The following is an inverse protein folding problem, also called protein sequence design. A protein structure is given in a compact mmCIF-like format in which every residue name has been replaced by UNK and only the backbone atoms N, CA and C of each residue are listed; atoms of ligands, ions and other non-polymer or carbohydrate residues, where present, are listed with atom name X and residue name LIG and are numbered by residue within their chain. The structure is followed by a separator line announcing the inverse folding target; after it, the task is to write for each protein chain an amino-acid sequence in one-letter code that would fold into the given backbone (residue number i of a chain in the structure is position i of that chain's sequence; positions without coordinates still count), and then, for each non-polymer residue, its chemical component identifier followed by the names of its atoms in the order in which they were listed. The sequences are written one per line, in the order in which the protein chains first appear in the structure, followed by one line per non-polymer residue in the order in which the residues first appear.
data_IF_033658231623
#
_entry.id   IF_033658231623
#
_cell.length_a   1.000
_cell.length_b   1.000
_cell.length_c   1.000
_cell.angle_alpha   90.00
_cell.angle_beta   90.00
_cell.angle_gamma   90.00
#
_symmetry.space_group_name_H-M   'P 1'
#
loop_
_entity.id
_entity.type
_entity.pdbx_description
1 polymer ?
#
# COMPACT_ATOMS: atom_id res chain seq x y z
N UNK A 1 -13.62 -13.61 -22.10
CA UNK A 1 -12.65 -12.28 -21.99
C UNK A 1 -11.88 -12.58 -20.71
N UNK A 2 -10.70 -13.78 -20.18
CA UNK A 2 -10.27 -13.54 -19.32
C UNK A 2 -9.21 -12.64 -18.42
N UNK A 3 -8.98 -11.78 -17.43
CA UNK A 3 -8.13 -11.06 -16.64
C UNK A 3 -7.20 -11.89 -16.61
N UNK A 4 -5.79 -12.18 -16.95
CA UNK A 4 -4.59 -12.47 -16.55
C UNK A 4 -4.14 -11.40 -15.47
N UNK A 5 -4.31 -12.44 -14.19
CA UNK A 5 -3.81 -12.01 -13.08
C UNK A 5 -2.63 -12.90 -12.94
N UNK A 6 -1.28 -12.18 -12.66
CA UNK A 6 -0.44 -13.40 -12.36
C UNK A 6 -0.44 -14.14 -11.31
N UNK A 7 0.08 -15.24 -11.85
CA UNK A 7 -0.16 -16.27 -10.55
C UNK A 7 1.10 -16.22 -9.37
N UNK A 8 2.17 -15.24 -10.27
CA UNK A 8 3.19 -14.88 -8.94
C UNK A 8 4.35 -13.76 -9.44
N UNK A 9 3.98 -12.32 -8.82
CA UNK A 9 4.93 -11.35 -8.30
C UNK A 9 6.08 -11.38 -7.90
N UNK A 10 7.20 -10.87 -8.14
CA UNK A 10 7.93 -10.05 -7.98
C UNK A 10 8.53 -9.12 -8.05
N UNK A 11 8.88 -8.20 -6.89
CA UNK A 11 9.81 -7.03 -6.82
C UNK A 11 10.83 -6.48 -6.13
N UNK A 12 12.19 -5.95 -6.70
CA UNK A 12 13.20 -5.58 -5.63
C UNK A 12 12.46 -3.47 -6.09
N UNK A 13 12.77 -3.51 -4.70
CA UNK A 13 12.67 -1.82 -4.14
C UNK A 13 14.01 -1.09 -3.82
N UNK A 14 14.44 0.18 -4.38
CA UNK A 14 15.27 0.43 -3.62
C UNK A 14 14.75 2.18 -3.13
N UNK A 15 15.39 2.22 -1.95
CA UNK A 15 15.01 3.45 -1.22
C UNK A 15 16.38 4.40 -1.56
N UNK A 16 15.85 5.44 -0.78
CA UNK A 16 17.02 6.64 -1.21
C UNK A 16 17.92 6.71 -0.14
N UNK A 17 18.05 5.87 1.09
CA UNK A 17 18.80 5.35 1.93
C UNK A 17 19.80 4.82 1.51
N UNK A 18 19.27 3.93 0.35
CA UNK A 18 20.41 3.26 -0.26
C UNK A 18 19.86 1.31 0.40
N UNK A 19 18.51 1.24 1.23
CA UNK A 19 17.91 0.38 1.43
C UNK A 19 17.44 -0.60 0.09
N UNK A 20 17.21 -1.66 0.38
CA UNK A 20 16.51 -2.81 -0.42
C UNK A 20 15.45 -3.55 -0.17
N UNK A 21 14.19 -3.27 -0.54
CA UNK A 21 13.17 -4.84 -0.20
C UNK A 21 13.44 -5.83 -1.28
N UNK A 22 12.93 -6.91 -0.86
CA UNK A 22 12.73 -7.49 -2.34
C UNK A 22 10.75 -8.27 -1.65
N UNK A 23 9.77 -8.18 -2.40
CA UNK A 23 8.74 -7.66 -2.22
C UNK A 23 8.52 -9.21 -3.13
N UNK A 24 7.91 -10.44 -2.78
CA UNK A 24 7.20 -11.65 -2.90
C UNK A 24 5.59 -11.73 -2.99
N UNK A 25 4.80 -11.74 -3.71
CA UNK A 25 3.39 -11.53 -4.02
C UNK A 25 3.20 -13.22 -4.76
N UNK A 26 2.51 -13.92 -4.12
CA UNK A 26 1.82 -15.03 -5.27
C UNK A 26 0.29 -15.53 -4.96
N UNK A 27 0.35 -15.49 -5.58
CA UNK A 27 -1.79 -16.31 -5.64
C UNK A 27 -1.98 -17.80 -5.49
N UNK A 28 -2.36 -18.07 -4.26
CA UNK A 28 -2.42 -19.62 -3.80
C UNK A 28 -3.78 -19.67 -2.75
N UNK A 29 -4.04 -20.86 -3.09
CA UNK A 29 -4.86 -20.87 -2.01
C UNK A 29 -4.62 -21.39 -0.39
N UNK A 30 -5.22 -20.55 0.38
CA UNK A 30 -5.52 -20.63 1.70
C UNK A 30 -4.34 -20.66 3.10
N UNK A 31 -2.91 -21.19 2.53
CA UNK A 31 -2.42 -21.48 3.72
C UNK A 31 -0.90 -20.99 3.91
N UNK A 32 -1.01 -20.13 3.07
CA UNK A 32 0.63 -19.37 3.88
C UNK A 32 -0.02 -17.87 3.45
N UNK A 33 0.40 -17.47 5.06
CA UNK A 33 0.15 -16.07 5.57
C UNK A 33 1.88 -15.61 5.71
N UNK A 34 2.05 -13.96 5.04
CA UNK A 34 3.50 -13.63 4.25
C UNK A 34 4.67 -13.88 5.56
N UNK A 35 5.79 -13.84 5.08
CA UNK A 35 6.87 -13.14 5.60
C UNK A 35 7.37 -12.25 5.32
N UNK A 36 7.98 -11.14 6.52
CA UNK A 36 8.66 -10.23 6.56
C UNK A 36 10.02 -10.32 7.57
N UNK A 37 10.89 -10.07 6.79
CA UNK A 37 12.41 -10.37 7.15
C UNK A 37 13.18 -9.01 6.66
N UNK A 38 13.46 -8.27 7.96
CA UNK A 38 14.31 -7.24 7.97
C UNK A 38 16.17 -7.13 8.54
N UNK A 39 17.23 -7.32 8.00
CA UNK A 39 18.28 -7.86 7.81
C UNK A 39 18.83 -5.96 8.16
N UNK A 40 19.48 -5.87 9.26
CA UNK A 40 20.25 -4.19 9.46
C UNK A 40 21.74 -4.94 9.56
N UNK A 41 22.36 -4.36 10.02
CA UNK A 41 24.38 -4.33 10.24
C UNK A 41 24.79 -5.22 11.57
N UNK A 42 23.34 -4.83 12.20
CA UNK A 42 23.90 -5.89 13.60
C UNK A 42 22.84 -7.03 14.53
N UNK A 43 21.70 -7.08 13.49
CA UNK A 43 20.62 -7.48 13.65
C UNK A 43 19.20 -8.16 12.66
N UNK A 44 19.13 -9.25 12.74
CA UNK A 44 18.02 -9.62 12.14
C UNK A 44 16.80 -9.93 12.62
N UNK A 45 15.47 -9.57 12.25
CA UNK A 45 14.25 -9.67 12.36
C UNK A 45 13.13 -10.27 11.87
N UNK A 46 12.91 -11.18 11.92
CA UNK A 46 11.72 -12.39 11.25
C UNK A 46 10.25 -12.73 11.84
N UNK A 47 9.11 -11.79 10.83
CA UNK A 47 8.07 -11.86 11.44
C UNK A 47 7.49 -12.97 10.41
N UNK A 48 6.88 -14.21 10.80
CA UNK A 48 6.13 -15.27 10.03
C UNK A 48 4.70 -14.71 10.39
N UNK A 49 3.47 -14.21 9.59
CA UNK A 49 2.05 -13.62 9.98
C UNK A 49 1.66 -15.54 9.56
N UNK A 50 0.56 -15.31 10.18
CA UNK A 50 0.35 -16.54 10.04
C UNK A 50 -1.78 -16.17 9.45
N UNK A 51 -2.30 -17.28 8.95
CA UNK A 51 -3.67 -16.96 8.39
C UNK A 51 -4.44 -17.16 9.78
N UNK A 52 -5.27 -16.31 10.12
CA UNK A 52 -6.16 -16.55 11.24
C UNK A 52 -7.51 -16.52 10.56
N UNK A 53 -8.19 -17.93 10.63
CA UNK A 53 -9.19 -17.68 10.34
C UNK A 53 -10.41 -18.28 11.66
N UNK A 54 -10.40 -17.57 12.21
CA UNK A 54 -10.85 -17.36 13.93
C UNK A 54 -11.86 -16.36 13.86
N UNK A 55 -12.42 -16.03 15.26
CA UNK A 55 -13.35 -14.87 15.28
C UNK A 55 -12.26 -13.59 15.42
N UNK A 56 -10.91 -13.68 15.83
CA UNK A 56 -10.13 -12.45 15.41
C UNK A 56 -9.86 -12.38 14.10
N UNK A 57 -10.04 -12.90 13.57
CA UNK A 57 -10.12 -12.32 11.43
C UNK A 57 -11.01 -11.15 11.28
N UNK A 58 -11.60 -11.25 12.13
CA UNK A 58 -12.89 -10.04 11.86
C UNK A 58 -12.06 -8.74 12.77
N UNK A 59 -11.15 -8.72 13.85
CA UNK A 59 -10.79 -8.16 14.72
C UNK A 59 -9.79 -6.51 13.94
N UNK A 60 -9.55 -6.94 12.61
CA UNK A 60 -8.57 -5.59 12.28
C UNK A 60 -9.70 -4.87 11.44
N UNK A 61 -10.35 -5.48 10.82
CA UNK A 61 -12.03 -4.80 10.15
C UNK A 61 -12.51 -4.47 11.29
N UNK A 62 -13.13 -4.61 12.14
CA UNK A 62 -13.55 -3.68 13.51
C UNK A 62 -12.60 -2.86 13.96
N UNK A 63 -11.25 -2.92 14.03
CA UNK A 63 -10.68 -1.83 14.54
C UNK A 63 -10.50 -1.17 13.40
N UNK A 64 -10.28 -0.85 12.49
CA UNK A 64 -10.33 0.08 11.05
C UNK A 64 -11.51 0.80 10.88
N UNK A 65 -12.50 -0.43 11.28
CA UNK A 65 -14.23 1.23 11.30
C UNK A 65 -14.25 1.64 12.62
N UNK A 66 -13.49 1.01 13.75
CA UNK A 66 -13.32 2.00 15.05
C UNK A 66 -13.06 3.20 14.39
N UNK A 67 -11.59 3.28 13.84
CA UNK A 67 -10.71 4.33 13.63
C UNK A 67 -11.21 5.10 12.56
N UNK A 68 -12.11 4.76 11.66
CA UNK A 68 -12.59 5.60 10.77
C UNK A 68 -13.64 6.39 11.21
N UNK A 69 -14.44 5.61 12.33
CA UNK A 69 -15.40 6.87 13.33
C UNK A 69 -15.14 7.80 13.79
N UNK A 70 -13.36 7.02 14.92
CA UNK A 70 -12.76 8.15 15.40
C UNK A 70 -12.46 9.55 14.60
N UNK A 71 -11.98 8.92 13.10
CA UNK A 71 -11.53 10.38 12.54
C UNK A 71 -12.23 10.91 11.73
N UNK A 72 -13.88 10.57 12.30
CA UNK A 72 -14.96 12.22 11.57
C UNK A 72 -15.38 12.65 12.76
N UNK A 73 -14.49 12.09 14.31
CA UNK A 73 -15.13 12.97 15.26
C UNK A 73 -14.40 13.91 15.76
N UNK A 74 -12.81 13.80 15.50
CA UNK A 74 -12.17 14.53 16.16
C UNK A 74 -10.90 14.89 15.13
N UNK A 75 -10.09 16.37 15.59
CA UNK A 75 -9.50 17.03 14.45
C UNK A 75 -8.20 16.09 14.35
N UNK A 76 -7.78 16.06 15.72
CA UNK A 76 -6.43 14.91 16.05
C UNK A 76 -6.85 13.32 15.04
N UNK A 77 -7.47 12.49 15.30
CA UNK A 77 -7.93 11.72 14.67
C UNK A 77 -8.14 11.88 13.03
N UNK A 78 -8.73 13.21 12.41
CA UNK A 78 -8.56 13.22 11.27
C UNK A 78 -6.79 13.55 10.85
N UNK A 79 -6.00 14.40 11.36
CA UNK A 79 -4.97 14.00 10.70
C UNK A 79 -4.22 12.72 10.82
N UNK A 80 -4.48 11.81 11.73
CA UNK A 80 -3.92 10.49 11.86
C UNK A 80 -4.46 9.73 10.47
N UNK A 81 -5.64 10.00 10.19
CA UNK A 81 -6.36 9.55 8.95
C UNK A 81 -5.64 10.43 7.64
N UNK A 82 -5.28 11.36 7.79
CA UNK A 82 -4.97 12.09 6.41
C UNK A 82 -3.62 11.09 6.18
N UNK A 83 -2.67 10.97 7.06
CA UNK A 83 -1.31 10.27 7.22
C UNK A 83 -1.33 8.97 6.60
N UNK A 84 -2.71 8.40 6.52
CA UNK A 84 -3.07 7.05 6.57
C UNK A 84 -3.20 7.17 4.85
N UNK A 85 -4.00 7.97 4.54
CA UNK A 85 -4.40 8.50 3.17
C UNK A 85 -3.20 8.30 2.58
N UNK A 86 -2.64 9.52 2.93
CA UNK A 86 -0.81 9.64 2.42
C UNK A 86 -0.51 8.33 1.71
N UNK A 87 -0.10 7.61 3.25
CA UNK A 87 0.26 6.25 3.19
C UNK A 87 -0.24 5.44 1.48
N UNK A 88 -1.34 5.25 1.82
CA UNK A 88 -2.27 4.63 0.55
C UNK A 88 -1.64 4.71 -0.85
N UNK A 89 -1.60 6.44 -1.49
CA UNK A 89 -1.28 6.99 -2.45
C UNK A 89 -0.10 6.29 -2.70
N UNK A 90 1.08 6.26 -1.43
CA UNK A 90 2.14 6.14 -1.40
C UNK A 90 2.36 4.27 -2.19
N UNK A 91 1.51 3.56 -1.37
CA UNK A 91 1.38 2.15 -1.69
C UNK A 91 1.22 2.10 -2.90
N UNK A 92 -0.03 2.66 -3.49
CA UNK A 92 -0.74 2.64 -5.10
C UNK A 92 0.24 2.81 -5.64
N UNK A 93 0.77 3.60 -5.59
CA UNK A 93 2.00 4.67 -6.49
C UNK A 93 2.82 3.48 -6.89
N UNK A 94 3.37 2.72 -5.79
CA UNK A 94 4.30 1.91 -5.79
C UNK A 94 3.62 0.52 -6.75
N UNK A 95 2.65 0.13 -6.17
CA UNK A 95 1.81 -1.21 -7.23
C UNK A 95 1.55 -0.96 -8.72
N UNK A 96 1.37 0.60 -8.88
CA UNK A 96 1.00 0.93 -10.13
C UNK A 96 2.44 0.62 -11.04
N UNK A 97 3.58 1.45 -10.32
CA UNK A 97 4.99 1.18 -10.91
C UNK A 97 5.80 -0.07 -10.98
N UNK A 98 5.63 -0.72 -10.19
CA UNK A 98 5.66 -2.28 -10.07
C UNK A 98 4.98 -2.84 -11.44
N UNK A 99 3.62 -2.74 -11.54
CA UNK A 99 3.29 -3.11 -12.98
C UNK A 99 3.68 -2.85 -14.06
N UNK A 100 3.73 -1.48 -13.65
CA UNK A 100 4.32 -1.23 -15.07
C UNK A 100 5.67 -1.59 -15.43
N UNK A 101 7.01 -1.66 -14.25
CA UNK A 101 7.90 -2.02 -14.70
C UNK A 101 8.04 -3.74 -15.33
N UNK A 102 7.30 -4.44 -14.46
CA UNK A 102 6.75 -6.07 -15.39
C UNK A 102 6.31 -5.77 -16.28
N UNK A 103 5.61 -5.29 -16.99
CA UNK A 103 5.34 -5.00 -18.63
C UNK A 103 5.90 -4.09 -19.32
N UNK A 104 7.12 -3.14 -18.82
CA UNK A 104 8.20 -2.91 -19.78
C UNK A 104 9.39 -3.32 -19.69
N UNK A 105 9.40 -4.21 -18.68
CA UNK A 105 11.39 -4.62 -18.53
C UNK A 105 11.94 -3.57 -17.93
N UNK A 106 11.79 -2.65 -17.47
CA UNK A 106 12.58 -1.57 -17.29
C UNK A 106 11.86 -1.31 -15.70
N UNK A 107 13.15 -0.36 -14.67
CA UNK A 107 13.18 -0.20 -14.01
C UNK A 107 12.21 1.53 -13.58
N UNK A 108 11.02 1.40 -12.76
CA UNK A 108 10.00 3.06 -12.89
C UNK A 108 10.55 3.37 -11.51
N UNK A 109 10.46 4.85 -11.63
CA UNK A 109 10.28 5.21 -10.32
C UNK A 109 8.53 5.93 -9.58
N UNK A 110 8.53 5.33 -8.28
CA UNK A 110 6.90 5.28 -7.73
C UNK A 110 6.79 7.01 -7.46
N UNK A 111 8.16 7.65 -6.98
CA UNK A 111 7.34 8.84 -6.64
C UNK A 111 7.18 9.83 -7.54
N UNK A 112 7.30 9.71 -8.99
CA UNK A 112 6.65 10.37 -10.08
C UNK A 112 4.82 10.10 -10.27
N UNK A 113 4.63 8.47 -9.65
CA UNK A 113 2.94 8.76 -9.53
C UNK A 113 2.65 8.92 -8.53
N UNK A 114 3.26 8.65 -7.60
CA UNK A 114 2.83 9.23 -6.14
C UNK A 114 2.39 11.07 -5.81
N UNK A 115 3.64 11.68 -6.78
CA UNK A 115 2.98 13.17 -6.98
C UNK A 115 1.90 13.81 -7.97
N UNK A 116 1.81 12.71 -8.83
CA UNK A 116 0.30 12.66 -9.85
C UNK A 116 -0.79 12.53 -8.98
N UNK A 117 -0.99 11.23 -8.33
CA UNK A 117 -1.80 10.78 -7.40
C UNK A 117 -2.43 12.01 -6.53
N UNK A 118 -1.45 12.49 -5.62
CA UNK A 118 -1.19 13.57 -4.77
C UNK A 118 -1.95 14.88 -5.75
N UNK A 119 -2.29 14.80 -6.89
CA UNK A 119 -2.75 16.22 -7.40
C UNK A 119 -4.07 16.21 -7.16
N UNK A 120 -4.68 16.85 -7.01
CA UNK A 120 -5.99 17.11 -5.78
C UNK A 120 -7.11 17.18 -7.09
N UNK A 121 -7.74 15.95 -7.69
CA UNK A 121 -8.99 16.29 -8.11
C UNK A 121 -10.16 16.48 -7.76
N UNK A 122 -10.06 16.85 -6.49
CA UNK A 122 -10.86 17.69 -5.53
C UNK A 122 -10.32 19.21 -5.72
N UNK A 123 -9.61 19.88 -6.17
CA UNK A 123 -9.08 20.99 -6.40
C UNK A 123 -9.86 21.46 -7.82
N UNK A 124 -10.47 20.31 -8.44
CA UNK A 124 -11.91 21.19 -9.41
C UNK A 124 -12.76 21.83 -8.83
N UNK A 125 -12.28 23.04 -8.41
CA UNK A 125 -13.02 24.43 -7.93
C UNK A 125 -14.02 24.36 -9.09
N UNK A 126 -15.39 24.01 -9.04
CA UNK A 126 -16.64 24.06 -10.41
C UNK A 126 -16.96 25.59 -10.50
N UNK A 127 -15.85 25.77 -11.40
CA UNK A 127 -16.26 27.02 -11.88
C UNK A 127 -17.67 27.42 -12.28
N UNK A 128 -18.74 27.44 -11.26
CA UNK A 128 -19.80 27.75 -12.00
C UNK A 128 -19.17 29.37 -12.26
N UNK A 129 -19.67 29.63 -13.39
CA UNK A 129 -20.22 31.12 -13.52
C UNK A 129 -21.18 31.96 -13.09
N UNK A 130 -20.75 32.93 -11.91
CA UNK A 130 -21.91 33.56 -11.33
C UNK A 130 -22.44 33.90 -12.05
N UNK A 131 -24.13 33.36 -11.12
CA UNK A 131 -25.14 33.69 -11.56
C UNK A 131 -25.64 34.82 -10.53
#
# INVERSE_FOLDING_TARGET
DGVFADDIAAAILRFDDGALALVRGRRGDETTAGRLEMLGNESSVVIDVEKYAGPLADAPLAFEMQRFFGAIRTEAERRANDETLDRHLAVTAVLETLYLSARTGQSENPRSLYELERWPLWQTHVLLPNA
#
